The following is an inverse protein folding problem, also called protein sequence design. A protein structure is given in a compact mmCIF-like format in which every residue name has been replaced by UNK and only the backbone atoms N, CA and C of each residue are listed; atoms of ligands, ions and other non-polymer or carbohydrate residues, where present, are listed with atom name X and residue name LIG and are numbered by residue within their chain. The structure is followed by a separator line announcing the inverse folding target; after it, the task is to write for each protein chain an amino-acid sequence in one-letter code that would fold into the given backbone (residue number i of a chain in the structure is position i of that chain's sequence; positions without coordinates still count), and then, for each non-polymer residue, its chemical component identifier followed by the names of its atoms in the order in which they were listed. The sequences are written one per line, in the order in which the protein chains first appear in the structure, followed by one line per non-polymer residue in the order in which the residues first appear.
data_IF_505180226549
#
_entry.id   IF_505180226549
#
_cell.length_a   1.000
_cell.length_b   1.000
_cell.length_c   1.000
_cell.angle_alpha   90.00
_cell.angle_beta   90.00
_cell.angle_gamma   90.00
#
_symmetry.space_group_name_H-M   'P 1'
#
loop_
_entity.id
_entity.type
_entity.pdbx_description
1 polymer ?
#
# COMPACT_ATOMS: atom_id res chain seq x y z
N UNK A 1 -36.26 3.18 4.64
CA UNK A 1 -36.85 3.22 2.73
C UNK A 1 -35.75 2.06 2.38
N UNK A 2 -35.88 1.52 1.41
CA UNK A 2 -35.65 0.77 0.23
C UNK A 2 -35.54 1.42 -1.06
N UNK A 3 -34.29 1.92 -1.70
CA UNK A 3 -34.69 2.50 -2.99
C UNK A 3 -34.43 0.98 -4.23
N UNK A 4 -35.51 1.63 -5.02
CA UNK A 4 -35.67 0.38 -5.69
C UNK A 4 -35.38 0.88 -7.38
N UNK A 5 -34.40 0.34 -8.11
CA UNK A 5 -34.40 0.69 -9.63
C UNK A 5 -34.37 -0.32 -10.27
N UNK A 6 -35.34 -0.30 -11.42
CA UNK A 6 -35.50 -1.15 -12.39
C UNK A 6 -34.94 -1.37 -13.75
N UNK A 7 -35.14 -2.25 -14.52
CA UNK A 7 -34.17 -1.84 -16.00
C UNK A 7 -34.79 -1.15 -16.63
N UNK A 8 -35.92 -0.77 -16.35
CA UNK A 8 -36.59 0.84 -17.01
C UNK A 8 -36.01 2.15 -16.61
N UNK A 9 -35.77 1.99 -15.31
CA UNK A 9 -35.28 3.17 -14.85
C UNK A 9 -33.85 3.16 -15.16
N UNK A 10 -32.98 2.76 -15.69
CA UNK A 10 -32.01 2.94 -15.99
C UNK A 10 -31.48 3.84 -16.96
N UNK A 11 -32.33 4.21 -18.02
CA UNK A 11 -31.74 5.58 -19.12
C UNK A 11 -32.10 6.85 -18.03
N UNK A 12 -33.55 6.89 -17.47
CA UNK A 12 -33.44 8.33 -16.80
C UNK A 12 -32.95 8.10 -15.55
N UNK A 13 -32.00 7.52 -14.72
CA UNK A 13 -31.27 7.33 -13.70
C UNK A 13 -30.13 7.21 -13.48
N UNK A 14 -29.22 6.04 -14.55
CA UNK A 14 -28.08 5.61 -14.45
C UNK A 14 -27.59 6.77 -15.24
N UNK A 15 -27.89 6.76 -16.75
CA UNK A 15 -27.46 7.71 -17.52
C UNK A 15 -27.16 9.25 -17.35
N UNK A 16 -28.41 9.79 -16.20
CA UNK A 16 -28.14 11.19 -15.58
C UNK A 16 -26.95 11.13 -15.05
N UNK A 17 -26.15 10.66 -14.21
CA UNK A 17 -25.74 10.69 -13.32
C UNK A 17 -24.08 11.34 -13.62
N UNK A 18 -24.40 12.67 -12.85
CA UNK A 18 -22.84 13.62 -13.58
C UNK A 18 -22.36 13.82 -12.36
N UNK A 19 -21.36 14.43 -12.19
CA UNK A 19 -20.20 14.48 -13.34
C UNK A 19 -19.84 12.63 -13.58
N UNK A 20 -19.89 12.39 -14.59
CA UNK A 20 -19.05 10.87 -14.97
C UNK A 20 -18.73 9.97 -13.70
N UNK A 21 -17.14 10.94 -12.88
CA UNK A 21 -17.00 10.75 -12.12
C UNK A 21 -17.80 10.30 -10.42
N UNK A 22 -18.69 10.62 -10.25
CA UNK A 22 -19.76 9.68 -9.25
C UNK A 22 -20.15 8.65 -9.87
N UNK A 23 -20.08 8.00 -11.00
CA UNK A 23 -19.96 6.82 -11.22
C UNK A 23 -19.55 5.78 -11.10
N UNK A 24 -19.83 4.72 -10.19
CA UNK A 24 -19.11 3.38 -9.91
C UNK A 24 -17.72 3.04 -10.97
N UNK A 25 -16.60 2.81 -10.27
CA UNK A 25 -15.48 2.40 -11.36
C UNK A 25 -15.02 3.61 -11.78
N UNK A 26 -15.40 4.98 -12.00
CA UNK A 26 -14.76 6.13 -12.89
C UNK A 26 -14.29 6.81 -12.29
N UNK A 27 -12.60 6.59 -11.64
CA UNK A 27 -12.44 7.74 -11.15
C UNK A 27 -11.50 9.05 -11.94
N UNK A 28 -11.08 9.81 -11.45
CA UNK A 28 -10.70 11.25 -12.27
C UNK A 28 -10.08 10.73 -13.43
N UNK A 29 -8.68 9.87 -13.07
CA UNK A 29 -7.80 9.01 -14.58
C UNK A 29 -8.95 8.77 -15.17
N UNK A 30 -9.82 7.74 -14.68
CA UNK A 30 -10.35 6.79 -16.12
C UNK A 30 -11.59 7.99 -16.78
N UNK A 31 -11.93 8.99 -15.93
CA UNK A 31 -12.80 10.02 -16.67
C UNK A 31 -12.39 11.24 -18.10
N UNK A 32 -10.75 11.39 -16.94
CA UNK A 32 -10.24 11.63 -18.35
C UNK A 32 -9.48 11.00 -19.38
N UNK A 33 -9.40 9.67 -19.14
CA UNK A 33 -9.27 8.74 -20.46
C UNK A 33 -10.54 8.71 -21.03
N UNK A 34 -11.74 8.37 -20.89
CA UNK A 34 -12.98 8.13 -21.23
C UNK A 34 -13.47 9.85 -22.14
N UNK A 35 -13.32 11.03 -21.73
CA UNK A 35 -13.07 12.46 -22.19
C UNK A 35 -11.94 12.12 -23.40
N UNK A 36 -11.16 11.51 -23.58
CA UNK A 36 -9.94 11.26 -24.68
C UNK A 36 -10.80 10.54 -25.81
N UNK A 37 -11.43 9.75 -25.28
CA UNK A 37 -12.03 8.62 -26.44
C UNK A 37 -13.54 9.42 -27.03
N UNK A 38 -13.84 10.31 -26.15
CA UNK A 38 -15.09 11.05 -26.71
C UNK A 38 -16.62 10.85 -25.98
N UNK A 39 -16.34 10.42 -24.56
CA UNK A 39 -17.14 9.68 -24.01
C UNK A 39 -17.00 10.69 -22.60
N UNK A 40 -17.93 11.66 -22.72
CA UNK A 40 -18.21 12.52 -21.67
C UNK A 40 -19.16 12.57 -20.72
N UNK A 41 -20.19 11.06 -20.89
CA UNK A 41 -21.63 11.31 -20.19
C UNK A 41 -21.37 9.76 -19.83
N UNK A 42 -22.42 9.43 -18.70
CA UNK A 42 -22.59 7.62 -18.95
C UNK A 42 -23.52 6.81 -19.98
N UNK A 43 -24.27 8.25 -20.87
CA UNK A 43 -25.08 7.73 -22.18
C UNK A 43 -23.94 7.56 -22.53
N UNK A 44 -22.97 8.31 -23.29
CA UNK A 44 -21.99 8.34 -24.39
C UNK A 44 -21.49 6.66 -24.06
N UNK A 45 -20.99 6.57 -22.86
CA UNK A 45 -20.82 4.97 -22.29
C UNK A 45 -21.29 4.19 -22.76
N UNK A 46 -22.80 4.56 -22.54
CA UNK A 46 -23.81 2.80 -22.92
C UNK A 46 -23.73 2.91 -24.55
N UNK A 47 -23.58 4.24 -24.91
CA UNK A 47 -23.85 4.19 -26.60
C UNK A 47 -22.81 3.56 -27.71
N UNK A 48 -21.46 3.53 -26.45
CA UNK A 48 -20.09 3.11 -27.09
C UNK A 48 -20.06 1.99 -27.85
N UNK A 49 -18.93 1.67 -28.89
CA UNK A 49 -19.15 0.50 -28.91
C UNK A 49 -18.19 -0.55 -28.21
N UNK A 50 -18.79 -2.19 -27.19
CA UNK A 50 -18.41 -2.78 -26.69
C UNK A 50 -16.82 -2.83 -27.12
N UNK A 51 -16.44 -3.21 -28.35
CA UNK A 51 -14.88 -4.19 -28.46
C UNK A 51 -14.08 -2.50 -28.49
N UNK A 52 -14.34 -1.59 -29.45
CA UNK A 52 -13.73 -0.42 -28.92
C UNK A 52 -12.97 -0.14 -27.29
N UNK A 53 -14.31 -0.17 -26.50
CA UNK A 53 -14.02 -0.10 -24.97
C UNK A 53 -12.96 -1.08 -24.60
N UNK A 54 -12.82 -2.39 -24.89
CA UNK A 54 -12.01 -3.82 -24.68
C UNK A 54 -10.72 -3.68 -25.65
N UNK A 55 -10.74 -2.85 -26.38
CA UNK A 55 -9.46 -3.04 -27.14
C UNK A 55 -8.94 -1.64 -26.69
N UNK A 56 -9.44 -0.38 -26.01
CA UNK A 56 -8.81 0.90 -25.29
C UNK A 56 -8.79 0.47 -23.99
N UNK A 57 -9.22 0.12 -22.89
CA UNK A 57 -9.36 -0.06 -22.14
C UNK A 57 -9.63 -1.38 -21.19
N UNK A 58 -9.61 -2.55 -21.86
CA UNK A 58 -9.61 -4.01 -21.09
C UNK A 58 -10.58 -4.65 -21.08
N UNK A 59 -10.57 -5.48 -20.32
CA UNK A 59 -11.49 -5.82 -19.19
C UNK A 59 -12.78 -5.39 -18.55
N UNK A 60 -12.09 -4.13 -18.02
CA UNK A 60 -12.98 -2.97 -17.43
C UNK A 60 -13.51 -1.79 -18.71
N UNK A 61 -12.79 -1.64 -19.95
CA UNK A 61 -13.99 -0.99 -20.40
C UNK A 61 -15.15 -1.94 -20.94
N UNK A 62 -15.11 -2.96 -20.92
CA UNK A 62 -16.24 -4.22 -20.67
C UNK A 62 -17.19 -4.08 -19.81
N UNK A 63 -16.84 -4.15 -18.13
CA UNK A 63 -17.39 -3.92 -17.47
C UNK A 63 -18.27 -2.64 -17.10
N UNK A 64 -17.39 -1.54 -17.42
CA UNK A 64 -18.10 -0.13 -17.48
C UNK A 64 -19.19 0.37 -18.43
N UNK A 65 -19.28 -0.40 -19.59
CA UNK A 65 -20.26 -0.95 -20.49
C UNK A 65 -21.21 -1.39 -19.79
N UNK A 66 -21.29 -2.67 -19.44
CA UNK A 66 -22.08 -3.45 -18.84
C UNK A 66 -22.74 -2.54 -17.73
N UNK A 67 -22.34 -1.78 -16.82
CA UNK A 67 -22.39 -1.31 -15.58
C UNK A 67 -23.57 0.49 -16.09
N UNK A 68 -23.09 0.84 -17.01
CA UNK A 68 -23.65 1.69 -17.74
C UNK A 68 -25.18 1.39 -18.05
N UNK A 69 -25.51 0.06 -18.48
CA UNK A 69 -26.93 -0.60 -18.92
C UNK A 69 -27.37 -1.40 -17.30
N UNK A 70 -26.74 -0.69 -16.01
CA UNK A 70 -27.18 -1.36 -15.17
C UNK A 70 -27.05 -3.28 -14.84
N UNK A 71 -25.71 -3.20 -15.44
CA UNK A 71 -25.57 -5.14 -15.78
C UNK A 71 -24.55 -5.40 -14.28
N UNK A 72 -24.91 -5.84 -13.64
CA UNK A 72 -23.61 -6.09 -12.24
C UNK A 72 -24.64 -7.79 -12.13
N UNK A 73 -22.52 -8.72 -12.61
CA UNK A 73 -23.23 -9.97 -12.32
C UNK A 73 -22.09 -10.45 -11.14
N UNK A 74 -21.52 -9.77 -10.37
CA UNK A 74 -20.67 -9.53 -8.68
C UNK A 74 -21.91 -10.50 -8.70
N UNK A 75 -21.22 -11.44 -8.11
CA UNK A 75 -21.92 -12.60 -6.74
C UNK A 75 -22.17 -12.05 -5.23
N UNK A 76 -22.50 -11.56 -4.45
CA UNK A 76 -22.70 -11.26 -3.18
C UNK A 76 -22.26 -12.03 -2.20
N UNK A 77 -22.98 -13.36 -2.64
CA UNK A 77 -22.90 -14.53 -1.89
C UNK A 77 -21.93 -15.46 -1.75
N UNK A 78 -20.99 -15.41 -2.51
CA UNK A 78 -19.46 -15.96 -2.78
C UNK A 78 -19.19 -15.34 -1.52
N UNK A 79 -18.80 -16.06 -0.39
CA UNK A 79 -17.54 -15.71 0.57
C UNK A 79 -16.34 -15.86 -0.20
N UNK A 80 -15.70 -14.68 -0.27
CA UNK A 80 -14.90 -14.68 -1.02
C UNK A 80 -13.56 -15.11 -1.13
N UNK A 81 -13.25 -16.23 -1.47
CA UNK A 81 -11.91 -17.15 -1.31
C UNK A 81 -10.90 -16.09 -0.44
N UNK A 82 -10.71 -16.44 0.68
CA UNK A 82 -10.28 -15.68 1.18
C UNK A 82 -8.65 -15.25 1.10
N UNK A 83 -8.75 -14.16 0.27
CA UNK A 83 -8.07 -13.93 -1.02
C UNK A 83 -6.56 -13.28 0.42
N UNK A 84 -5.81 -14.81 0.02
CA UNK A 84 -4.44 -14.72 0.55
C UNK A 84 -3.79 -13.13 0.39
N UNK A 85 -3.48 -12.53 1.74
CA UNK A 85 -2.84 -11.44 1.32
C UNK A 85 -1.61 -11.40 0.38
N UNK A 86 -1.71 -10.60 -0.99
CA UNK A 86 -0.41 -10.36 -2.01
C UNK A 86 0.55 -9.80 -1.06
N UNK A 87 0.26 -8.71 -0.43
CA UNK A 87 1.94 -8.06 0.19
C UNK A 87 1.15 -7.64 1.57
N UNK A 88 2.03 -7.27 2.31
CA UNK A 88 2.07 -6.77 3.21
C UNK A 88 2.71 -5.54 2.96
N UNK A 89 2.25 -4.09 3.65
CA UNK A 89 3.00 -3.14 3.42
C UNK A 89 2.66 -2.23 4.63
N UNK A 90 3.01 -1.18 4.88
CA UNK A 90 2.85 0.58 5.58
C UNK A 90 3.43 1.85 4.35
N UNK A 91 2.87 2.47 4.63
CA UNK A 91 3.29 3.85 4.06
C UNK A 91 2.76 5.22 4.99
N UNK A 92 3.37 5.87 4.33
CA UNK A 92 3.13 7.24 5.57
C UNK A 92 3.37 8.47 4.52
N UNK A 93 2.20 9.73 5.10
CA UNK A 93 2.52 11.24 4.59
C UNK A 93 3.66 11.30 5.81
N UNK A 94 4.60 11.98 5.91
CA UNK A 94 5.17 12.55 6.55
C UNK A 94 5.14 13.59 7.29
N UNK A 95 5.37 14.02 8.50
CA UNK A 95 4.66 15.46 9.16
C UNK A 95 4.87 16.77 8.55
N UNK A 96 6.70 16.46 8.60
CA UNK A 96 7.19 18.02 7.43
C UNK A 96 7.87 16.97 5.94
N UNK A 97 8.66 18.20 5.60
CA UNK A 97 9.66 17.81 4.03
C UNK A 97 10.89 17.00 5.05
N UNK A 98 11.10 16.11 4.45
CA UNK A 98 12.73 15.39 5.01
C UNK A 98 13.68 15.64 3.74
N UNK A 99 14.54 16.02 3.63
CA UNK A 99 15.70 16.56 2.97
C UNK A 99 16.68 15.87 3.66
N UNK A 100 17.25 15.50 4.70
CA UNK A 100 17.85 14.45 5.57
C UNK A 100 18.49 13.17 5.36
N UNK A 101 19.02 12.77 3.94
CA UNK A 101 18.91 11.36 4.19
C UNK A 101 19.53 10.10 5.49
N UNK A 102 19.31 10.69 6.29
CA UNK A 102 19.73 9.79 7.47
C UNK A 102 18.38 9.55 7.92
N UNK A 103 17.22 10.63 8.43
CA UNK A 103 16.01 11.14 8.67
C UNK A 103 14.93 10.44 7.79
N UNK A 104 15.53 10.08 6.72
CA UNK A 104 14.55 9.08 5.80
C UNK A 104 14.88 8.16 5.78
N UNK A 105 16.15 7.61 6.28
CA UNK A 105 16.60 6.57 6.16
C UNK A 105 15.96 5.48 7.60
N UNK A 106 16.06 6.47 8.76
CA UNK A 106 15.05 6.24 10.06
C UNK A 106 14.11 5.71 10.21
N UNK A 107 13.00 6.49 9.20
CA UNK A 107 11.79 6.55 8.85
C UNK A 107 11.52 4.95 7.96
N UNK A 108 12.51 5.25 7.15
CA UNK A 108 12.44 3.35 6.00
C UNK A 108 13.02 2.37 7.60
N UNK A 109 13.44 2.12 8.08
CA UNK A 109 13.83 1.41 8.99
C UNK A 109 12.92 1.08 9.99
N UNK A 110 11.74 2.35 10.73
CA UNK A 110 11.00 2.27 11.35
C UNK A 110 9.16 1.31 10.37
N UNK A 111 9.59 1.44 9.22
CA UNK A 111 8.36 0.84 8.50
C UNK A 111 8.97 -0.63 8.42
N UNK A 112 10.07 -0.77 8.01
CA UNK A 112 10.53 -1.77 7.60
C UNK A 112 10.09 -3.30 8.96
N UNK A 113 10.50 -2.42 10.23
CA UNK A 113 10.09 -3.02 11.45
C UNK A 113 8.59 -3.78 11.85
N UNK A 114 7.96 -2.58 11.17
CA UNK A 114 5.97 -2.51 11.62
C UNK A 114 5.69 -3.78 10.37
N UNK A 115 6.47 -3.67 9.53
CA UNK A 115 5.77 -4.67 8.51
C UNK A 115 5.89 -6.06 8.50
N UNK A 116 7.66 -5.48 8.81
CA UNK A 116 8.33 -7.58 9.10
C UNK A 116 7.22 -8.31 10.55
N UNK A 117 7.38 -7.15 11.52
CA UNK A 117 6.28 -7.97 12.76
C UNK A 117 5.19 -8.37 12.01
N UNK A 118 4.23 -7.66 11.39
CA UNK A 118 3.17 -8.17 10.03
C UNK A 118 3.28 -9.32 10.08
N UNK A 119 3.97 -9.60 9.23
CA UNK A 119 4.67 -10.82 8.02
C UNK A 119 5.13 -11.58 9.14
N UNK A 120 5.62 -11.76 10.27
CA UNK A 120 5.91 -12.86 11.11
C UNK A 120 4.24 -13.37 11.87
N UNK A 121 3.75 -12.17 12.27
CA UNK A 121 2.58 -12.08 13.37
C UNK A 121 1.64 -13.24 12.37
N UNK A 122 1.47 -13.18 11.07
CA UNK A 122 0.79 -14.03 10.25
C UNK A 122 1.49 -15.60 9.57
N UNK A 123 2.56 -15.39 10.40
CA UNK A 123 3.43 -16.99 9.88
C UNK A 123 3.87 -17.26 8.27
N UNK A 124 4.15 -15.62 7.81
CA UNK A 124 4.86 -15.55 6.52
C UNK A 124 6.12 -15.57 6.47
N UNK A 125 6.49 -15.71 5.23
CA UNK A 125 8.00 -15.29 4.77
C UNK A 125 7.79 -14.38 3.35
N UNK A 126 8.70 -13.43 3.14
CA UNK A 126 8.97 -12.36 2.04
C UNK A 126 9.66 -12.80 0.84
N UNK A 127 9.55 -12.88 -0.65
CA UNK A 127 10.41 -13.04 -1.61
C UNK A 127 10.87 -11.46 -2.86
N UNK A 128 10.25 -10.67 -1.95
CA UNK A 128 10.29 -9.32 -2.66
C UNK A 128 10.23 -8.36 -2.11
N UNK A 129 10.91 -7.26 -1.60
CA UNK A 129 10.86 -6.09 -1.06
C UNK A 129 10.54 -5.19 -1.96
N UNK A 130 9.62 -4.06 -1.56
CA UNK A 130 9.41 -2.71 -2.57
C UNK A 130 9.58 -1.71 -1.32
N UNK A 131 9.86 -0.14 -2.19
CA UNK A 131 9.87 0.84 -1.47
C UNK A 131 9.16 1.84 -2.04
N UNK A 132 8.55 2.85 -2.22
CA UNK A 132 7.87 4.07 -2.42
C UNK A 132 8.25 5.38 -2.32
N UNK A 133 8.57 6.18 -2.65
CA UNK A 133 9.03 7.71 -2.12
C UNK A 133 8.78 8.61 -3.25
N UNK A 134 7.51 9.48 -2.14
CA UNK A 134 6.87 10.82 -3.15
C UNK A 134 8.06 11.44 -2.56
N UNK A 135 8.12 12.52 -3.68
CA UNK A 135 8.59 13.88 -3.20
C UNK A 135 7.22 14.90 -2.65
N UNK A 136 7.72 16.03 -2.20
CA UNK A 136 7.27 16.82 -1.76
C UNK A 136 6.69 17.59 -2.91
N UNK A 137 5.54 18.57 -2.62
CA UNK A 137 4.71 18.96 -3.48
C UNK A 137 5.50 20.61 -4.19
N UNK A 138 5.51 20.17 -5.66
CA UNK A 138 6.27 20.89 -6.94
C UNK A 138 7.60 20.67 -6.99
N UNK A 139 8.26 19.44 -6.33
CA UNK A 139 9.38 18.94 -6.53
C UNK A 139 9.36 17.22 -7.40
N UNK A 140 10.29 17.94 -8.85
CA UNK A 140 9.94 16.65 -9.46
C UNK A 140 12.06 15.95 -9.29
N UNK A 141 11.93 15.05 -10.17
CA UNK A 141 13.68 14.66 -10.01
C UNK A 141 13.57 15.12 -11.95
N UNK A 142 14.63 15.04 -12.27
CA UNK A 142 15.07 14.82 -13.67
C UNK A 142 14.86 14.56 -15.05
N UNK A 143 13.04 13.91 -14.77
CA UNK A 143 12.31 13.09 -15.60
C UNK A 143 11.29 13.76 -15.13
N UNK A 144 10.93 14.99 -14.46
CA UNK A 144 9.37 15.53 -13.98
C UNK A 144 8.49 14.63 -13.32
N UNK A 145 9.48 13.51 -12.72
CA UNK A 145 8.69 12.96 -11.51
C UNK A 145 8.17 13.25 -10.34
N UNK A 146 7.22 13.17 -10.14
CA UNK A 146 7.01 13.63 -8.52
C UNK A 146 7.41 12.68 -7.17
N UNK A 147 8.28 11.31 -7.81
CA UNK A 147 8.56 9.77 -7.03
C UNK A 147 8.69 9.49 -7.82
N UNK A 148 9.15 7.75 -7.27
CA UNK A 148 9.38 6.80 -7.46
C UNK A 148 9.11 5.19 -6.88
N UNK A 149 9.20 4.29 -7.60
CA UNK A 149 8.76 2.98 -6.98
C UNK A 149 9.82 1.84 -6.94
N UNK A 150 10.52 1.37 -6.42
CA UNK A 150 11.01 0.33 -6.88
C UNK A 150 11.79 -1.09 -6.17
N UNK A 151 11.64 -2.06 -6.48
CA UNK A 151 11.53 -3.99 -6.02
C UNK A 151 12.47 -4.71 -6.35
N UNK A 152 12.56 -5.40 -5.05
CA UNK A 152 13.78 -6.19 -5.28
C UNK A 152 13.61 -7.79 -4.80
N UNK A 153 13.84 -8.42 -6.03
CA UNK A 153 14.17 -10.35 -5.23
C UNK A 153 14.89 -10.23 -4.40
N UNK A 154 14.47 -11.27 -3.41
CA UNK A 154 15.15 -11.50 -2.08
C UNK A 154 14.68 -13.07 -2.28
N UNK A 155 16.01 -13.59 -1.57
CA UNK A 155 15.82 -15.09 -0.56
C UNK A 155 14.93 -14.74 0.43
N UNK A 156 14.12 -15.78 0.82
CA UNK A 156 13.07 -16.26 1.42
C UNK A 156 13.04 -15.29 2.54
N UNK A 157 12.64 -14.49 3.60
CA UNK A 157 13.27 -14.23 5.02
C UNK A 157 11.75 -13.20 5.75
N UNK A 158 11.74 -13.21 6.69
CA UNK A 158 10.46 -12.29 7.69
C UNK A 158 11.51 -12.16 8.66
N UNK A 159 13.08 -11.78 8.33
CA UNK A 159 14.16 -11.39 9.75
C UNK A 159 13.96 -9.86 9.18
N UNK A 160 13.37 -9.02 10.47
CA UNK A 160 13.63 -6.95 10.70
C UNK A 160 15.04 -6.86 10.01
N UNK A 161 16.85 -7.36 10.29
CA UNK A 161 17.55 -6.67 9.86
C UNK A 161 17.91 -7.04 8.39
N UNK A 162 17.68 -8.60 7.94
CA UNK A 162 17.77 -8.49 6.37
C UNK A 162 16.87 -7.35 5.43
N UNK A 163 15.21 -7.60 6.08
CA UNK A 163 14.76 -7.02 5.07
C UNK A 163 14.62 -5.71 4.91
N UNK A 164 15.45 -5.07 6.50
CA UNK A 164 15.55 -3.45 6.49
C UNK A 164 17.00 -2.87 5.44
N UNK A 165 17.78 -3.57 5.36
CA UNK A 165 18.99 -4.14 4.24
C UNK A 165 18.76 -3.86 3.26
N UNK A 166 17.84 -4.54 3.21
CA UNK A 166 17.13 -4.54 1.11
C UNK A 166 16.58 -3.04 1.17
N UNK A 167 15.41 -2.63 1.80
CA UNK A 167 15.20 -1.44 1.75
C UNK A 167 15.72 -0.46 1.73
N UNK A 168 16.97 -0.60 2.89
CA UNK A 168 17.95 0.72 2.60
C UNK A 168 19.19 0.41 1.38
N UNK A 169 19.51 -0.52 0.72
CA UNK A 169 20.10 -0.62 -0.15
C UNK A 169 18.93 -0.30 -1.74
N UNK A 170 18.22 -0.30 -1.85
CA UNK A 170 16.79 0.30 -2.66
C UNK A 170 16.82 1.67 -2.78
N UNK A 171 16.81 2.15 -1.26
CA UNK A 171 16.52 3.35 -1.47
C UNK A 171 17.82 4.41 -1.73
N UNK A 172 18.98 3.65 -1.16
CA UNK A 172 20.42 4.30 -1.19
C UNK A 172 21.01 4.56 -2.62
N UNK A 173 20.65 3.52 -3.42
CA UNK A 173 20.69 3.46 -5.14
C UNK A 173 20.13 4.27 -6.00
N UNK A 174 18.76 5.04 -5.76
CA UNK A 174 17.73 5.89 -5.66
C UNK A 174 17.61 7.02 -5.53
N UNK A 175 18.27 7.36 -4.20
CA UNK A 175 18.56 8.93 -3.34
C UNK A 175 19.25 9.85 -4.46
N UNK A 176 18.44 10.75 -4.54
CA UNK A 176 18.93 12.14 -5.01
C UNK A 176 18.72 13.03 -4.06
N UNK A 177 20.22 13.85 -3.89
CA UNK A 177 20.36 14.52 -3.06
C UNK A 177 19.44 15.87 -3.34
N UNK A 178 19.18 16.76 -3.02
CA UNK A 178 18.58 18.22 -3.06
C UNK A 178 16.92 18.18 -3.22
N UNK A 179 16.22 16.78 -3.03
CA UNK A 179 14.95 16.70 -3.14
C UNK A 179 14.01 16.24 -2.31
N UNK A 180 13.25 17.28 -1.61
CA UNK A 180 12.55 17.02 -0.94
C UNK A 180 11.52 15.66 -0.64
N UNK A 181 11.43 14.76 0.55
CA UNK A 181 10.94 13.27 0.65
C UNK A 181 9.21 14.13 1.47
N UNK A 182 8.36 13.74 0.89
CA UNK A 182 6.92 13.12 1.86
C UNK A 182 5.87 12.43 2.07
N UNK A 183 6.29 11.59 1.34
CA UNK A 183 5.74 10.50 1.53
C UNK A 183 6.65 9.09 1.26
N UNK A 184 6.57 8.49 2.01
CA UNK A 184 7.01 6.68 2.22
C UNK A 184 6.80 5.98 2.49
N UNK A 185 6.88 4.64 1.71
CA UNK A 185 6.12 3.43 2.02
C UNK A 185 6.98 2.04 1.71
N UNK A 186 7.12 1.24 2.80
CA UNK A 186 7.22 -0.27 2.45
C UNK A 186 6.61 -1.28 1.99
N UNK A 187 6.66 -2.28 1.54
CA UNK A 187 6.02 -2.98 0.99
C UNK A 187 6.78 -4.81 0.55
N UNK A 188 6.51 -5.64 1.24
CA UNK A 188 6.55 -7.02 1.15
C UNK A 188 5.50 -7.95 0.56
N UNK A 189 5.92 -8.26 -0.73
CA UNK A 189 5.20 -9.22 -1.51
C UNK A 189 5.77 -10.36 -2.50
N UNK A 190 5.13 -11.37 -2.93
CA UNK A 190 5.49 -12.98 -2.97
C UNK A 190 5.74 -13.40 -1.76
N UNK A 191 3.99 -13.71 -1.28
CA UNK A 191 4.47 -13.94 0.00
C UNK A 191 4.05 -15.60 0.15
N UNK A 192 5.07 -15.75 0.72
CA UNK A 192 5.41 -17.57 1.00
C UNK A 192 4.78 -18.01 2.54
N UNK A 193 3.75 -18.56 2.59
CA UNK A 193 2.95 -19.16 4.02
C UNK A 193 3.68 -20.34 4.21
N UNK A 194 5.13 -20.82 4.67
CA UNK A 194 5.99 -21.22 5.00
C UNK A 194 6.72 -20.43 6.58
N UNK A 195 6.75 -21.44 7.68
CA UNK A 195 7.67 -20.01 8.61
C UNK A 195 9.15 -21.27 8.82
N UNK A 196 9.51 -22.17 7.45
CA UNK A 196 10.54 -23.24 7.67
C UNK A 196 11.46 -21.89 7.67
N UNK A 197 12.78 -21.85 8.51
CA UNK A 197 13.88 -21.32 8.51
C UNK A 197 15.13 -21.65 7.35
N UNK A 198 15.10 -20.82 6.47
CA UNK A 198 15.88 -20.83 5.61
C UNK A 198 16.78 -20.56 5.98
N UNK A 199 18.23 -21.22 6.51
CA UNK A 199 19.34 -20.56 7.07
C UNK A 199 20.51 -20.41 5.54
N UNK A 200 20.92 -19.52 5.50
CA UNK A 200 22.20 -18.87 4.63
C UNK A 200 23.08 -19.61 5.29
N UNK A 201 23.76 -20.17 3.98
CA UNK A 201 25.29 -21.28 3.97
C UNK A 201 26.09 -20.38 4.47
N UNK A 202 26.10 -19.61 3.90
CA UNK A 202 27.37 -18.33 4.02
C UNK A 202 27.30 -17.36 4.83
N UNK A 203 26.67 -17.54 6.06
CA UNK A 203 26.56 -17.09 7.22
C UNK A 203 26.61 -18.21 7.96
N UNK A 204 26.96 -17.42 9.67
CA UNK A 204 27.09 -18.10 10.89
C UNK A 204 25.90 -18.27 10.97
N UNK A 205 25.60 -20.18 11.17
CA UNK A 205 23.85 -20.35 11.67
C UNK A 205 23.36 -20.00 13.08
N UNK A 206 24.29 -19.95 14.35
CA UNK A 206 24.02 -19.67 15.38
C UNK A 206 23.54 -17.72 15.14
N UNK A 207 24.32 -16.88 14.44
CA UNK A 207 23.65 -15.61 14.46
C UNK A 207 22.35 -15.54 13.96
N UNK A 208 22.12 -16.49 13.02
CA UNK A 208 20.78 -16.38 12.05
C UNK A 208 19.83 -16.72 13.21
N UNK A 209 19.77 -18.09 14.03
CA UNK A 209 18.77 -18.27 14.54
C UNK A 209 18.56 -17.30 16.40
N UNK A 210 19.82 -16.48 16.47
CA UNK A 210 19.64 -16.13 17.91
C UNK A 210 18.82 -14.52 17.13
N UNK A 211 19.10 -13.88 16.18
CA UNK A 211 18.69 -12.87 15.32
C UNK A 211 17.09 -13.30 15.15
N UNK A 212 16.52 -14.68 15.18
CA UNK A 212 15.48 -14.44 14.61
C UNK A 212 14.33 -14.64 16.04
N UNK A 213 15.53 -15.69 16.82
CA UNK A 213 14.42 -15.63 18.52
C UNK A 213 14.33 -14.45 18.57
N UNK A 214 15.34 -13.06 18.36
CA UNK A 214 15.03 -12.31 18.81
C UNK A 214 14.13 -11.08 18.64
N UNK A 215 13.68 -11.31 16.70
CA UNK A 215 12.54 -10.81 16.56
C UNK A 215 11.66 -11.34 17.10
N UNK A 216 11.49 -12.35 17.18
CA UNK A 216 9.97 -13.12 17.89
C UNK A 216 9.43 -12.94 19.21
N UNK A 217 10.69 -12.32 20.24
CA UNK A 217 10.74 -11.83 21.14
C UNK A 217 10.23 -10.70 21.69
N UNK A 218 10.83 -9.82 20.79
CA UNK A 218 10.46 -8.39 20.42
C UNK A 218 8.99 -7.95 20.06
N UNK A 219 8.63 -8.81 18.83
CA UNK A 219 7.48 -8.78 18.65
C UNK A 219 6.01 -9.50 20.06
N UNK A 220 6.72 -10.47 20.56
CA UNK A 220 6.01 -11.12 21.87
C UNK A 220 5.95 -9.97 22.64
N UNK A 221 6.57 -9.36 23.44
CA UNK A 221 6.60 -8.11 23.77
C UNK A 221 5.57 -7.24 23.84
N UNK A 222 5.99 -6.25 22.55
CA UNK A 222 5.18 -5.43 22.05
C UNK A 222 4.03 -5.86 22.18
N UNK A 223 3.64 -7.45 21.27
CA UNK A 223 1.90 -7.69 21.54
C UNK A 223 1.33 -7.95 22.73
N UNK A 224 1.79 -8.06 24.06
CA UNK A 224 1.81 -7.82 25.31
C UNK A 224 1.68 -6.39 25.66
N UNK A 225 2.38 -6.12 25.67
CA UNK A 225 2.41 -4.40 26.70
C UNK A 225 2.54 -2.97 25.25
N UNK A 226 2.29 -3.46 24.24
CA UNK A 226 2.16 -2.82 23.08
C UNK A 226 3.29 -1.74 22.80
N UNK A 227 3.54 -1.33 21.61
CA UNK A 227 4.26 -0.64 20.38
C UNK A 227 5.59 -0.31 21.31
N UNK A 228 4.95 0.52 22.02
CA UNK A 228 6.05 1.77 23.06
C UNK A 228 6.65 1.00 24.03
N UNK A 229 6.58 -0.12 24.26
CA UNK A 229 7.20 -0.84 25.61
C UNK A 229 8.51 -1.10 24.74
N UNK A 230 8.82 -1.54 23.31
CA UNK A 230 9.85 -1.69 23.55
C UNK A 230 10.96 -1.08 21.97
N UNK A 231 10.93 0.06 21.62
CA UNK A 231 11.35 0.77 20.87
C UNK A 231 12.84 0.44 20.33
N UNK A 232 13.21 0.50 19.12
CA UNK A 232 14.66 0.60 18.69
C UNK A 232 14.96 2.21 19.55
N UNK A 233 16.52 2.55 19.94
CA UNK A 233 17.06 4.24 20.70
C UNK A 233 17.12 4.73 19.17
N UNK A 234 17.20 4.37 18.34
CA UNK A 234 16.62 5.45 16.70
C UNK A 234 15.63 6.17 16.63
N UNK A 235 14.61 5.22 17.07
CA UNK A 235 13.39 5.54 16.97
C UNK A 235 12.98 7.00 17.92
N UNK A 236 14.02 7.31 18.55
CA UNK A 236 13.53 8.52 19.53
C UNK A 236 14.47 9.94 18.68
N UNK A 237 15.59 9.74 17.91
CA UNK A 237 16.26 10.64 16.95
C UNK A 237 15.15 11.19 16.61
N UNK A 238 16.17 12.56 16.33
CA UNK A 238 15.09 13.74 15.55
C UNK A 238 14.59 13.22 13.94
N UNK A 239 13.62 13.69 13.60
CA UNK A 239 13.05 12.96 12.07
C UNK A 239 12.83 11.23 12.45
N UNK A 240 12.55 10.74 13.37
CA UNK A 240 11.59 9.58 14.04
C UNK A 240 10.55 9.91 14.03
N UNK A 241 9.30 9.06 13.47
CA UNK A 241 7.84 8.97 13.36
C UNK A 241 7.00 8.02 14.41
N UNK A 242 7.78 6.52 14.36
CA UNK A 242 7.62 5.51 15.18
C UNK A 242 6.63 5.63 16.62
N UNK A 243 7.18 6.42 17.42
CA UNK A 243 6.61 6.97 18.65
C UNK A 243 5.23 7.60 18.68
N UNK A 244 5.27 8.79 17.67
CA UNK A 244 4.11 10.00 17.74
C UNK A 244 3.02 8.64 16.71
N UNK A 245 3.68 7.89 15.80
CA UNK A 245 2.73 6.99 15.28
C UNK A 245 1.48 6.36 15.98
N UNK A 246 2.74 5.40 16.87
CA UNK A 246 1.65 4.88 17.18
C UNK A 246 0.31 4.37 18.22
N UNK A 247 0.38 5.72 18.41
CA UNK A 247 -0.57 6.36 19.06
C UNK A 247 -2.48 7.04 17.89
N UNK A 248 -1.79 6.70 16.83
CA UNK A 248 -2.83 6.64 15.76
C UNK A 248 -2.79 5.36 14.73
N UNK A 249 -4.64 5.26 14.86
CA UNK A 249 -5.23 4.42 14.14
C UNK A 249 -5.75 4.88 12.58
N UNK A 250 -4.91 4.03 11.61
CA UNK A 250 -4.97 4.67 10.32
C UNK A 250 -3.85 5.99 9.84
N UNK A 251 -3.26 6.23 10.58
CA UNK A 251 -2.50 7.46 10.23
C UNK A 251 -3.76 8.88 10.14
N UNK A 252 -4.49 8.63 11.55
CA UNK A 252 -5.07 9.80 12.00
C UNK A 252 -5.27 9.45 13.66
N UNK A 253 -5.25 10.52 13.92
CA UNK A 253 -5.09 10.42 15.99
C UNK A 253 -6.85 9.81 15.85
N UNK A 254 -6.47 8.22 16.12
CA UNK A 254 -7.92 7.82 16.39
C UNK A 254 -8.26 8.48 18.04
N UNK A 255 -9.29 8.72 17.92
CA UNK A 255 -10.18 10.14 18.63
C UNK A 255 -9.90 8.88 20.41
N UNK A 256 -9.41 9.13 21.06
CA UNK A 256 -9.24 9.32 22.72
C UNK A 256 -10.23 9.51 23.20
N UNK A 257 -11.07 9.10 22.93
CA UNK A 257 -12.78 9.79 23.21
C UNK A 257 -13.07 7.88 24.09
N UNK A 258 -12.81 7.90 24.77
CA UNK A 258 -13.43 6.30 25.30
C UNK A 258 -12.62 5.50 26.41
N UNK A 259 -11.70 5.90 26.78
CA UNK A 259 -11.16 4.80 27.79
C UNK A 259 -10.27 5.90 28.99
N UNK A 260 -11.46 6.73 29.60
CA UNK A 260 -11.06 6.98 31.10
C UNK A 260 -12.35 6.02 31.82
N UNK A 261 -11.86 5.46 32.60
CA UNK A 261 -12.67 4.14 33.56
C UNK A 261 -11.71 3.44 34.14
#
# INVERSE_FOLDING_TARGET
FVAEWRYEDVQEKVWSISPITEFCGIGKRMAARLKMSGIESIYDLAQADPYLLKHRFGVMGLQLFAHAWGIDRSFLGEKSQVAKEKSFGNSQVLPRDYARKDQIELVLKELSDQVATRLRNSNCQTECVSIFVGYSKGQVDGLGRSGWRKQLKIARSNNTKVLTEHVLKLFRENFIPGIDIRNLGVSFGKLVWDTTLQIDLFSPPEEQIINNQLDFLIDKIRQKFGFKALIHASSLLEGATAVNRSGLVGGHAGGNVGLGG
#
